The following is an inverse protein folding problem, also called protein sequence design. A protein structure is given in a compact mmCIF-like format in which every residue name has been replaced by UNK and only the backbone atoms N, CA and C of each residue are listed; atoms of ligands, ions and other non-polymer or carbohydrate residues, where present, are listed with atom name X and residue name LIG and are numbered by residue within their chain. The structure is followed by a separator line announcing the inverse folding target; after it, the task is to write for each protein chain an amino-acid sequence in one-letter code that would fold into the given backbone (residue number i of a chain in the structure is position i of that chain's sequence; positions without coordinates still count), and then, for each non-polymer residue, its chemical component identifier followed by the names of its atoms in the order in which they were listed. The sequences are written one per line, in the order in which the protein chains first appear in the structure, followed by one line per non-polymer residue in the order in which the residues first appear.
data_IF_790994714686
#
_entry.id   IF_790994714686
#
_cell.length_a   1.000
_cell.length_b   1.000
_cell.length_c   1.000
_cell.angle_alpha   90.00
_cell.angle_beta   90.00
_cell.angle_gamma   90.00
#
_symmetry.space_group_name_H-M   'P 1'
#
loop_
_entity.id
_entity.type
_entity.pdbx_description
1 polymer ?
#
# COMPACT_ATOMS: atom_id res chain seq x y z
N UNK A 1 2.45 -15.63 4.96
CA UNK A 1 3.43 -14.36 4.67
C UNK A 1 3.18 -13.39 4.43
N UNK A 2 2.91 -12.21 5.37
CA UNK A 2 2.66 -10.57 4.36
C UNK A 2 3.93 -10.40 3.54
N UNK A 3 3.81 -9.16 2.64
CA UNK A 3 5.18 -8.97 1.65
C UNK A 3 6.26 -8.60 1.88
N UNK A 4 5.75 -7.89 3.35
CA UNK A 4 6.73 -7.14 4.13
C UNK A 4 7.42 -8.41 5.03
N UNK A 5 7.01 -9.53 5.30
CA UNK A 5 7.86 -10.76 5.94
C UNK A 5 8.72 -11.54 5.11
N UNK A 6 8.60 -11.56 4.01
CA UNK A 6 9.07 -12.33 2.74
C UNK A 6 10.18 -10.97 2.45
N UNK A 7 10.41 -9.83 2.30
CA UNK A 7 11.14 -8.85 2.22
C UNK A 7 12.17 -9.20 3.41
N UNK A 8 11.92 -8.85 4.40
CA UNK A 8 12.70 -8.95 5.42
C UNK A 8 13.33 -10.17 5.83
N UNK A 9 12.95 -11.28 5.17
CA UNK A 9 13.41 -13.26 5.38
C UNK A 9 14.53 -13.09 4.51
N UNK A 10 14.68 -12.08 3.46
CA UNK A 10 16.35 -12.43 2.66
C UNK A 10 17.48 -12.18 3.37
N UNK A 11 18.24 -12.89 2.88
CA UNK A 11 19.65 -12.85 3.47
C UNK A 11 20.49 -11.73 3.61
N UNK A 12 20.32 -11.22 2.34
CA UNK A 12 20.94 -9.58 2.33
C UNK A 12 20.15 -8.62 3.12
N UNK A 13 19.13 -8.79 2.95
CA UNK A 13 17.93 -7.61 4.16
C UNK A 13 18.12 -7.49 5.15
N UNK A 14 18.49 -6.05 5.58
CA UNK A 14 18.57 -5.32 6.61
C UNK A 14 17.71 -4.19 7.32
N UNK A 15 16.90 -4.90 8.10
CA UNK A 15 15.71 -4.12 8.84
C UNK A 15 15.99 -3.68 10.32
N UNK A 16 15.86 -2.48 10.84
CA UNK A 16 15.70 -2.34 11.96
C UNK A 16 14.25 -1.97 12.84
N UNK A 17 13.69 -2.15 14.06
CA UNK A 17 12.12 -1.69 14.59
C UNK A 17 13.05 -0.67 15.75
N UNK A 18 12.33 0.68 15.52
CA UNK A 18 12.47 1.40 16.12
C UNK A 18 10.48 1.78 16.65
N UNK A 19 10.88 1.53 18.01
CA UNK A 19 9.26 2.52 18.25
C UNK A 19 9.42 3.70 18.14
N UNK A 20 8.42 4.49 17.58
CA UNK A 20 8.22 5.83 17.49
C UNK A 20 7.25 6.44 17.75
N UNK A 21 6.56 6.54 18.74
CA UNK A 21 5.25 8.09 19.01
C UNK A 21 5.88 9.31 18.24
N UNK A 22 5.23 9.35 16.52
CA UNK A 22 5.62 10.34 15.91
C UNK A 22 5.08 12.04 16.32
N UNK A 23 3.67 12.22 17.58
CA UNK A 23 3.37 13.53 18.37
C UNK A 23 4.85 13.75 18.88
N UNK A 24 5.59 13.08 19.73
CA UNK A 24 6.74 13.32 20.21
C UNK A 24 8.54 14.04 19.43
N UNK A 25 8.39 15.04 19.78
CA UNK A 25 9.98 15.00 19.23
C UNK A 25 10.75 14.49 18.98
N UNK A 26 11.45 13.73 20.36
CA UNK A 26 12.50 13.21 20.46
C UNK A 26 12.14 11.45 20.38
N UNK A 27 10.98 11.35 20.02
CA UNK A 27 11.16 10.14 19.00
C UNK A 27 11.33 9.74 17.93
N UNK A 28 11.10 11.11 17.08
CA UNK A 28 11.06 10.82 15.63
C UNK A 28 13.02 11.91 15.47
N UNK A 29 13.13 12.12 16.73
CA UNK A 29 14.81 12.75 16.49
C UNK A 29 15.81 11.03 17.26
N UNK A 30 15.57 10.16 17.93
CA UNK A 30 15.70 8.82 18.33
C UNK A 30 15.60 7.86 16.59
N UNK A 31 14.56 7.83 15.97
CA UNK A 31 14.05 7.17 15.03
C UNK A 31 15.30 7.71 13.98
N UNK A 32 15.57 9.21 13.67
CA UNK A 32 16.62 9.34 12.37
C UNK A 32 17.75 9.32 13.04
N UNK A 33 17.93 9.46 14.53
CA UNK A 33 19.61 8.84 14.67
C UNK A 33 19.62 7.66 14.33
N UNK A 34 19.09 6.26 14.72
CA UNK A 34 19.03 5.17 14.83
C UNK A 34 19.27 5.03 13.31
N UNK A 35 18.90 5.37 12.58
CA UNK A 35 18.41 4.61 11.13
C UNK A 35 19.92 5.56 10.48
N UNK A 36 20.39 6.58 10.38
CA UNK A 36 21.56 7.14 9.82
C UNK A 36 22.77 5.88 10.67
N UNK A 37 22.35 5.90 11.88
CA UNK A 37 23.93 5.06 12.17
C UNK A 37 23.58 3.62 11.47
N UNK A 38 22.60 3.04 11.47
CA UNK A 38 22.58 1.86 10.87
C UNK A 38 22.96 1.73 9.87
N UNK A 39 22.16 2.71 8.62
CA UNK A 39 22.45 2.62 7.01
C UNK A 39 23.24 3.57 6.50
N UNK A 40 23.97 4.64 7.50
CA UNK A 40 24.65 5.25 6.85
C UNK A 40 24.34 6.57 6.63
N UNK A 41 23.10 6.92 6.47
CA UNK A 41 22.09 8.12 5.70
C UNK A 41 21.13 7.74 5.61
N UNK A 42 20.15 8.78 5.66
CA UNK A 42 18.86 9.08 5.54
C UNK A 42 18.26 9.78 3.82
N UNK A 43 17.54 8.80 3.13
CA UNK A 43 17.31 8.99 1.72
C UNK A 43 15.90 8.90 2.02
N UNK A 44 15.41 9.62 1.21
CA UNK A 44 13.93 10.30 1.40
C UNK A 44 13.08 10.27 0.48
N UNK A 45 12.61 8.66 -0.08
CA UNK A 45 11.93 9.04 -1.33
C UNK A 45 10.28 9.15 -1.05
N UNK A 46 9.39 10.31 -1.58
CA UNK A 46 8.05 10.64 -1.50
C UNK A 46 7.80 10.32 -2.55
N UNK A 47 6.75 9.20 -2.48
CA UNK A 47 5.44 8.86 -3.52
C UNK A 47 4.59 8.67 -2.74
N UNK A 48 2.91 8.63 -3.88
CA UNK A 48 1.78 8.22 -3.85
C UNK A 48 1.11 6.74 -4.36
N UNK A 49 0.35 6.02 -3.73
CA UNK A 49 -0.14 4.88 -4.32
C UNK A 49 -1.76 5.34 -3.96
N UNK A 50 -1.83 5.15 -5.64
CA UNK A 50 -3.36 5.47 -5.65
C UNK A 50 -4.43 4.37 -6.03
N UNK A 51 -4.97 3.89 -5.04
CA UNK A 51 -5.86 2.56 -5.11
C UNK A 51 -6.50 2.68 -6.19
N UNK A 52 -7.80 1.32 -6.31
CA UNK A 52 -8.80 1.26 -7.57
C UNK A 52 -10.07 0.66 -6.21
N UNK A 53 -10.74 0.14 -6.65
CA UNK A 53 -11.87 -0.93 -5.55
C UNK A 53 -11.33 -1.70 -5.19
N UNK A 54 -10.66 -1.90 -3.61
CA UNK A 54 -10.16 -2.58 -2.67
C UNK A 54 -10.92 -3.11 -1.91
N UNK A 55 -10.90 -4.59 -1.44
CA UNK A 55 -11.69 -5.44 -0.69
C UNK A 55 -11.65 -5.11 1.16
N UNK A 56 -11.57 -3.86 1.15
CA UNK A 56 -11.53 -3.31 2.68
C UNK A 56 -12.82 -3.20 3.39
N UNK A 57 -13.33 -3.49 4.65
CA UNK A 57 -14.32 -3.04 5.64
C UNK A 57 -15.06 -1.68 4.90
N UNK A 58 -14.17 -1.15 4.63
CA UNK A 58 -14.42 0.36 3.89
C UNK A 58 -15.49 0.06 2.56
N UNK A 59 -15.22 -0.73 1.65
CA UNK A 59 -16.34 -1.08 1.14
C UNK A 59 -17.72 -1.86 1.18
N UNK A 60 -17.45 -2.21 2.90
CA UNK A 60 -18.89 -3.13 3.18
C UNK A 60 -19.49 -1.52 3.55
N UNK A 61 -19.05 -0.59 3.67
CA UNK A 61 -20.29 0.57 3.63
C UNK A 61 -20.83 1.36 2.34
N UNK A 62 -20.64 0.20 1.58
CA UNK A 62 -21.30 -0.02 0.06
C UNK A 62 -22.76 -1.12 0.62
N UNK A 63 -22.54 -1.90 1.37
CA UNK A 63 -23.61 -2.71 2.46
C UNK A 63 -24.59 -1.84 3.26
N UNK A 64 -25.26 -0.61 2.80
CA UNK A 64 -26.00 -0.23 3.50
C UNK A 64 -27.43 -1.18 3.65
N UNK A 65 -27.79 -1.60 5.00
CA UNK A 65 -28.77 -2.71 5.20
C UNK A 65 -30.30 -2.02 4.69
N UNK A 66 -30.25 -1.31 4.12
CA UNK A 66 -32.11 -0.96 3.23
C UNK A 66 -31.49 -1.15 2.04
N UNK A 67 -30.35 -1.17 1.30
CA UNK A 67 -30.12 -1.42 -0.01
C UNK A 67 -30.11 -3.26 -0.36
N UNK A 68 -31.02 -3.11 -1.45
CA UNK A 68 -31.08 -4.52 -1.99
C UNK A 68 -29.85 -5.19 -2.32
N UNK A 69 -30.02 -6.29 -2.30
CA UNK A 69 -28.78 -6.82 -2.07
C UNK A 69 -28.11 -6.66 -3.84
N UNK A 70 -29.19 -7.17 -4.51
CA UNK A 70 -28.88 -7.31 -6.14
C UNK A 70 -28.58 -5.99 -7.03
N UNK A 71 -28.84 -4.36 -6.04
CA UNK A 71 -28.07 -3.34 -6.18
C UNK A 71 -26.73 -3.72 -5.89
N UNK A 72 -26.20 -3.89 -4.87
CA UNK A 72 -24.46 -3.96 -4.38
C UNK A 72 -24.62 -5.14 -5.06
N UNK A 73 -24.23 -5.73 -5.94
CA UNK A 73 -23.85 -6.83 -6.59
C UNK A 73 -23.93 -6.36 -8.04
N UNK A 74 -25.09 -5.88 -8.34
CA UNK A 74 -24.88 -5.01 -9.98
C UNK A 74 -23.72 -3.88 -9.96
N UNK A 75 -23.86 -3.07 -8.78
CA UNK A 75 -23.01 -2.00 -8.59
C UNK A 75 -21.38 -2.58 -8.62
N UNK A 76 -20.84 -3.79 -8.04
CA UNK A 76 -19.78 -4.29 -7.85
C UNK A 76 -19.58 -5.18 -9.13
N UNK A 77 -20.11 -5.59 -9.75
CA UNK A 77 -20.02 -6.38 -11.48
C UNK A 77 -19.67 -5.47 -12.43
N UNK A 78 -20.43 -4.05 -12.10
CA UNK A 78 -20.02 -3.07 -13.12
C UNK A 78 -18.57 -2.23 -12.65
N UNK A 79 -18.37 -2.27 -11.09
CA UNK A 79 -17.11 -2.22 -10.92
C UNK A 79 -15.80 -2.78 -12.00
N UNK A 80 -16.17 -4.15 -11.33
CA UNK A 80 -15.21 -5.30 -11.68
C UNK A 80 -15.28 -4.65 -13.59
N UNK A 81 -16.56 -5.10 -14.19
CA UNK A 81 -16.36 -5.00 -15.79
C UNK A 81 -15.28 -3.62 -16.29
N UNK A 82 -15.40 -2.85 -15.41
CA UNK A 82 -14.60 -1.51 -15.96
C UNK A 82 -12.63 -1.78 -15.54
N UNK A 83 -12.36 -2.96 -14.77
CA UNK A 83 -10.93 -3.12 -14.67
C UNK A 83 -10.58 -3.74 -15.53
N UNK A 84 -9.43 -3.77 -16.75
CA UNK A 84 -9.04 -4.46 -17.18
C UNK A 84 -8.46 -6.13 -16.82
N UNK A 85 -8.31 -5.77 -15.59
CA UNK A 85 -7.47 -7.21 -14.74
C UNK A 85 -8.12 -7.95 -14.00
N UNK A 86 -9.98 -7.23 -13.72
CA UNK A 86 -10.67 -7.56 -12.96
C UNK A 86 -11.83 -8.15 -13.17
N UNK A 87 -12.37 -9.14 -13.01
CA UNK A 87 -14.15 -9.86 -12.52
C UNK A 87 -14.25 -9.97 -11.31
N UNK A 88 -13.43 -8.88 -10.57
CA UNK A 88 -12.72 -8.44 -8.93
C UNK A 88 -12.43 -7.54 -8.29
N UNK A 89 -12.88 -7.15 -7.42
CA UNK A 89 -12.30 -5.90 -6.21
C UNK A 89 -10.55 -6.63 -6.25
N UNK A 90 -9.80 -5.28 -6.30
CA UNK A 90 -8.46 -5.42 -5.63
C UNK A 90 -8.63 -6.23 -4.33
N UNK A 91 -6.85 -6.77 -3.91
CA UNK A 91 -6.66 -7.06 -2.28
C UNK A 91 -5.82 -6.41 -1.48
N UNK A 92 -6.03 -6.29 -0.60
CA UNK A 92 -5.06 -5.29 0.30
C UNK A 92 -3.92 -5.47 0.20
N UNK A 93 -3.28 -6.92 0.17
CA UNK A 93 -1.54 -7.62 -0.39
C UNK A 93 -1.52 -6.77 -1.81
N UNK A 94 -2.41 -6.81 -2.57
CA UNK A 94 -1.89 -5.85 -3.78
C UNK A 94 -1.63 -4.58 -3.69
N UNK A 95 -1.76 -3.41 -2.38
CA UNK A 95 -1.29 -2.35 -2.25
C UNK A 95 -0.31 -2.64 -1.31
N UNK A 96 -0.44 -3.73 -0.83
CA UNK A 96 0.68 -4.09 0.09
C UNK A 96 2.18 -4.13 -0.88
N UNK A 97 1.89 -4.80 -1.82
CA UNK A 97 2.80 -5.47 -2.53
C UNK A 97 3.21 -4.50 -3.03
N UNK A 98 2.90 -3.13 -3.55
CA UNK A 98 2.88 -2.18 -4.29
C UNK A 98 3.89 -1.18 -3.48
N UNK A 99 3.45 -0.99 -2.16
CA UNK A 99 4.26 -0.03 -1.10
C UNK A 99 5.72 -0.95 -0.79
N UNK A 100 5.57 -2.24 -0.64
CA UNK A 100 6.77 -3.12 -0.51
C UNK A 100 7.94 -2.63 -1.68
N UNK A 101 7.45 -2.67 -2.96
CA UNK A 101 8.74 -2.25 -3.68
C UNK A 101 8.89 -0.55 -3.87
N UNK A 102 7.95 -0.12 -3.38
CA UNK A 102 8.38 1.63 -3.39
C UNK A 102 9.00 1.76 -2.49
N UNK A 103 9.22 1.21 -0.98
CA UNK A 103 10.03 0.30 0.01
C UNK A 103 11.35 -0.33 -0.53
N UNK A 104 11.94 -1.05 -1.49
CA UNK A 104 12.29 -1.53 -1.88
C UNK A 104 13.80 -0.79 -2.62
N UNK A 105 15.02 -1.39 -2.82
CA UNK A 105 16.02 -1.04 -3.26
C UNK A 105 15.49 -0.90 -4.89
N UNK A 106 14.58 -1.57 -5.61
CA UNK A 106 14.21 -1.72 -6.70
C UNK A 106 13.09 -0.16 -7.12
N UNK A 107 12.88 0.36 -6.72
CA UNK A 107 12.71 1.58 -6.46
C UNK A 107 13.81 2.61 -6.13
N UNK A 108 14.79 2.17 -6.19
CA UNK A 108 15.96 2.90 -6.03
C UNK A 108 16.05 4.75 -7.00
N UNK A 109 15.43 4.75 -7.61
CA UNK A 109 15.23 5.91 -8.50
C UNK A 109 13.56 6.32 -8.74
N UNK A 110 13.03 5.60 -7.71
CA UNK A 110 11.35 6.55 -8.16
C UNK A 110 10.85 7.19 -7.28
N UNK A 111 10.64 8.56 -7.21
CA UNK A 111 10.65 9.55 -6.28
C UNK A 111 9.58 10.53 -6.77
N UNK A 112 8.62 11.51 -6.19
CA UNK A 112 7.91 12.03 -6.76
C UNK A 112 6.37 11.67 -7.59
N UNK A 113 6.10 9.95 -7.81
CA UNK A 113 5.34 9.60 -8.48
C UNK A 113 3.93 9.49 -7.74
N UNK A 114 2.86 9.49 -8.43
CA UNK A 114 1.47 8.47 -7.74
C UNK A 114 1.67 7.61 -9.03
N UNK A 115 1.67 6.33 -8.04
CA UNK A 115 1.35 4.97 -8.72
C UNK A 115 -0.05 4.71 -8.18
N UNK A 116 -0.67 4.47 -9.82
CA UNK A 116 -2.21 3.93 -9.74
C UNK A 116 -2.08 2.22 -9.55
N UNK A 117 -2.97 1.81 -8.29
CA UNK A 117 -2.73 0.54 -8.23
C UNK A 117 -4.23 -0.17 -8.18
N UNK A 118 -4.79 0.19 -9.24
CA UNK A 118 -6.38 -0.35 -9.40
C UNK A 118 -6.93 -1.24 -10.79
N UNK A 119 -6.14 -2.07 -11.12
CA UNK A 119 -6.49 -3.11 -11.89
C UNK A 119 -6.73 -2.64 -13.39
N UNK A 120 -6.31 -1.33 -13.87
CA UNK A 120 -6.11 -0.80 -14.93
C UNK A 120 -7.69 0.34 -15.09
N UNK A 121 -8.39 0.02 -14.20
CA UNK A 121 -9.52 1.27 -13.83
C UNK A 121 -9.81 2.86 -14.79
N UNK A 122 -8.30 3.11 -14.27
CA UNK A 122 -8.32 4.82 -14.42
C UNK A 122 -8.03 4.79 -15.82
N UNK A 123 -7.31 3.71 -16.78
CA UNK A 123 -7.15 4.02 -18.29
C UNK A 123 -7.87 2.73 -18.94
N UNK A 124 -8.76 2.80 -18.67
CA UNK A 124 -9.86 1.91 -19.22
C UNK A 124 -10.68 2.74 -20.32
#
# INVERSE_FOLDING_TARGET
MSPLAVVLSTPDSRAIFVKTDVSQPKDVENLIQETVKVFGRLDIHANALAPGFIQTPLMGALQDPDTPPELIKAGLEEICRRQPLGSRLGEPEEIAGAAVFLASQDASFVTGHTVLVDGGYTAA
#
